data_IF_030822514993
#
_entry.id   IF_030822514993
#
_cell.length_a   1.000
_cell.length_b   1.000
_cell.length_c   1.000
_cell.angle_alpha   90.00
_cell.angle_beta   90.00
_cell.angle_gamma   90.00
#
_symmetry.space_group_name_H-M   'P 1'
#
loop_
_entity.id
_entity.type
_entity.pdbx_description
1 polymer ?
#
# COMPACT_ATOMS: atom_id res chain seq x y z
N UNK A 1 5.80 -5.57 27.38
CA UNK A 1 4.83 -6.60 26.35
C UNK A 1 4.42 -5.82 24.97
N UNK A 2 3.96 -4.57 24.82
CA UNK A 2 3.44 -3.98 23.41
C UNK A 2 4.58 -3.39 22.68
N UNK A 3 5.89 -3.23 23.34
CA UNK A 3 7.26 -2.58 22.82
C UNK A 3 7.70 -4.17 22.22
N UNK A 4 7.93 -5.09 22.67
CA UNK A 4 8.32 -6.11 22.55
C UNK A 4 7.25 -6.38 20.73
N UNK A 5 6.03 -6.05 20.48
CA UNK A 5 5.45 -6.86 19.73
C UNK A 5 5.59 -5.84 18.22
N UNK A 6 5.91 -4.06 18.57
CA UNK A 6 6.72 -3.14 17.68
C UNK A 6 7.65 -3.58 17.33
N UNK A 7 9.11 -4.34 17.92
CA UNK A 7 10.05 -4.30 17.52
C UNK A 7 9.90 -5.66 16.62
N UNK A 8 9.51 -6.53 16.71
CA UNK A 8 9.08 -8.04 16.43
C UNK A 8 8.50 -7.31 14.69
N UNK A 9 8.18 -6.78 14.75
CA UNK A 9 7.18 -6.14 13.59
C UNK A 9 8.18 -5.35 12.60
N UNK A 10 8.91 -5.11 12.91
CA UNK A 10 10.42 -4.39 11.96
C UNK A 10 11.40 -5.72 11.92
N UNK A 11 11.27 -6.66 12.24
CA UNK A 11 12.30 -7.57 12.32
C UNK A 11 11.93 -8.57 11.00
N UNK A 12 10.14 -8.73 10.90
CA UNK A 12 9.88 -9.18 9.56
C UNK A 12 10.52 -9.04 8.50
N UNK A 13 10.93 -10.11 7.57
CA UNK A 13 11.99 -9.27 6.28
C UNK A 13 11.03 -9.27 5.08
N UNK A 14 11.21 -8.17 4.30
CA UNK A 14 10.88 -7.70 3.14
C UNK A 14 11.91 -7.52 1.86
N UNK A 15 11.71 -8.48 1.17
CA UNK A 15 12.34 -8.57 -0.52
C UNK A 15 12.18 -6.81 -0.31
N UNK A 16 13.79 -6.71 -1.15
CA UNK A 16 13.92 -5.58 -1.61
C UNK A 16 12.64 -5.10 -2.64
N UNK A 17 12.45 -6.17 -3.41
CA UNK A 17 11.51 -6.07 -4.93
C UNK A 17 10.36 -5.63 -4.15
N UNK A 18 9.48 -6.16 -3.03
CA UNK A 18 8.64 -5.89 -2.65
C UNK A 18 8.00 -4.47 -2.40
N UNK A 19 9.46 -3.97 -0.97
CA UNK A 19 9.70 -2.56 -1.22
C UNK A 19 9.35 -1.69 -2.54
N UNK A 20 9.73 -2.05 -3.52
CA UNK A 20 10.14 -1.47 -4.90
C UNK A 20 8.94 -1.54 -5.08
N UNK A 21 7.39 -2.85 -5.36
CA UNK A 21 6.57 -2.58 -5.14
C UNK A 21 5.62 -1.92 -4.07
N UNK A 22 5.97 -1.53 -3.25
CA UNK A 22 5.04 -0.44 -2.31
C UNK A 22 5.42 1.04 -2.97
N UNK A 23 6.58 1.56 -2.93
CA UNK A 23 6.88 2.48 -3.68
C UNK A 23 6.02 2.55 -5.09
N UNK A 24 6.13 1.39 -5.87
CA UNK A 24 5.25 2.11 -7.17
C UNK A 24 3.88 2.16 -6.98
N UNK A 25 3.28 1.51 -6.02
CA UNK A 25 1.90 1.40 -5.86
C UNK A 25 1.55 2.99 -5.16
N UNK A 26 2.10 3.73 -4.68
CA UNK A 26 2.14 5.09 -4.16
C UNK A 26 2.24 5.75 -5.15
N UNK A 27 3.57 5.85 -5.87
CA UNK A 27 3.71 6.20 -7.01
C UNK A 27 2.56 6.99 -7.67
N UNK A 28 2.27 5.27 -8.27
CA UNK A 28 0.77 5.09 -9.09
C UNK A 28 -0.22 5.94 -8.37
N UNK A 29 -0.37 6.48 -7.45
CA UNK A 29 -1.46 7.20 -6.76
C UNK A 29 -1.47 8.74 -6.95
N UNK A 30 -0.26 9.26 -6.88
CA UNK A 30 -0.02 10.56 -7.68
C UNK A 30 0.10 10.86 -9.63
N UNK A 31 0.31 9.68 -10.01
CA UNK A 31 0.29 9.61 -11.12
C UNK A 31 -1.05 9.03 -11.88
N UNK A 32 -2.14 8.91 -11.56
CA UNK A 32 -2.95 9.08 -11.92
C UNK A 32 -3.73 10.53 -12.36
N UNK A 33 -4.35 10.72 -13.45
CA UNK A 33 -4.62 11.59 -13.57
C UNK A 33 -5.95 12.30 -13.10
N UNK A 34 -6.90 11.53 -12.33
CA UNK A 34 -8.20 11.48 -11.35
C UNK A 34 -7.58 12.45 -9.92
N UNK A 35 -6.73 11.82 -9.81
CA UNK A 35 -5.87 12.57 -8.33
C UNK A 35 -5.53 13.97 -8.07
N UNK A 36 -6.05 14.70 -7.45
CA UNK A 36 -5.65 16.42 -7.25
C UNK A 36 -4.24 15.92 -6.22
N UNK A 37 -4.03 14.74 -4.87
CA UNK A 37 -3.40 14.93 -4.45
C UNK A 37 -3.13 13.52 -4.02
N UNK A 38 -2.10 12.81 -4.95
CA UNK A 38 -1.70 11.41 -4.20
C UNK A 38 -1.33 11.23 -2.50
N UNK A 39 -0.69 9.94 -2.26
CA UNK A 39 -0.25 9.76 -1.16
C UNK A 39 1.41 9.80 -1.23
N UNK A 40 2.03 10.71 0.24
CA UNK A 40 3.55 10.99 0.18
C UNK A 40 4.34 10.06 0.26
N UNK A 41 5.51 10.00 0.57
CA UNK A 41 6.80 8.96 1.25
C UNK A 41 6.41 8.29 2.18
N UNK A 42 4.91 9.16 3.21
CA UNK A 42 4.72 8.21 4.45
C UNK A 42 4.14 7.14 4.22
N UNK A 43 3.17 7.31 2.73
CA UNK A 43 2.40 6.28 2.31
C UNK A 43 3.21 5.10 2.76
N UNK A 44 4.05 4.78 1.53
CA UNK A 44 4.70 4.01 1.52
C UNK A 44 5.52 2.81 3.05
N UNK A 45 6.25 4.11 3.36
CA UNK A 45 6.60 3.43 5.30
C UNK A 45 5.44 3.27 6.05
N UNK A 46 4.34 3.46 5.88
CA UNK A 46 3.16 3.28 6.38
C UNK A 46 2.99 1.90 5.97
N UNK A 47 2.37 1.40 4.71
CA UNK A 47 2.07 0.25 4.07
C UNK A 47 3.33 -1.17 4.08
N UNK A 48 4.48 -0.18 4.01
CA UNK A 48 5.32 -1.32 4.63
C UNK A 48 5.38 -2.09 6.08
N UNK A 49 5.16 -1.05 7.30
CA UNK A 49 4.91 -1.59 8.68
C UNK A 49 3.98 -2.32 8.79
N UNK A 50 2.66 -1.92 7.96
CA UNK A 50 1.27 -3.00 8.28
C UNK A 50 1.51 -4.05 7.69
N UNK A 51 2.58 -4.30 6.59
CA UNK A 51 2.63 -5.52 5.68
C UNK A 51 3.14 -6.55 6.41
N UNK A 52 4.33 -6.05 7.69
CA UNK A 52 5.30 -6.52 8.42
C UNK A 52 4.22 -7.25 9.62
N UNK A 53 3.07 -6.32 9.90
CA UNK A 53 2.22 -6.36 11.16
C UNK A 53 1.65 -7.53 10.71
N UNK A 54 0.80 -7.99 9.22
CA UNK A 54 0.28 -8.52 8.85
C UNK A 54 0.62 -10.02 8.49
N UNK A 55 2.20 -9.97 8.72
CA UNK A 55 3.18 -11.28 7.94
C UNK A 55 2.98 -11.79 9.42
N UNK A 56 3.71 -11.07 10.37
CA UNK A 56 4.00 -11.30 12.15
C UNK A 56 2.71 -11.70 12.38
N UNK A 57 1.67 -11.64 12.30
CA UNK A 57 0.19 -12.01 12.71
C UNK A 57 -0.25 -13.37 12.08
N UNK A 58 0.40 -13.13 10.84
CA UNK A 58 -0.28 -14.35 9.63
C UNK A 58 1.10 -15.68 10.46
N UNK A 59 1.56 -15.32 11.29
CA UNK A 59 3.02 -16.46 11.77
C UNK A 59 3.96 -16.59 11.16
N UNK A 60 4.23 -15.64 10.25
CA UNK A 60 5.20 -15.70 8.84
C UNK A 60 6.36 -14.40 9.34
N UNK A 61 7.30 -14.80 8.92
CA UNK A 61 8.80 -13.67 9.30
C UNK A 61 8.92 -13.06 8.01
N UNK A 62 8.60 -13.36 7.21
CA UNK A 62 8.78 -12.55 5.51
C UNK A 62 6.75 -12.12 5.18
N UNK A 63 7.45 -10.87 4.81
CA UNK A 63 6.24 -10.67 3.68
C UNK A 63 5.90 -11.37 2.50
N UNK A 64 4.90 -11.44 2.36
CA UNK A 64 4.08 -11.94 0.47
C UNK A 64 3.71 -10.66 -0.39
N UNK A 65 3.46 -10.63 -1.22
CA UNK A 65 2.47 -9.52 -2.02
C UNK A 65 1.04 -8.95 -1.32
N UNK A 66 0.45 -10.37 -1.18
CA UNK A 66 -0.67 -10.57 -0.81
C UNK A 66 -1.07 -9.31 1.08
N UNK A 67 -0.09 -9.25 1.27
CA UNK A 67 -0.04 -8.94 2.37
C UNK A 67 -0.01 -7.46 2.56
N UNK A 68 0.89 -7.28 1.72
CA UNK A 68 0.51 -5.25 0.71
C UNK A 68 -0.57 -5.01 0.04
N UNK A 69 -0.91 -6.28 -1.00
CA UNK A 69 -2.38 -5.31 -1.39
C UNK A 69 -3.49 -5.54 -1.07
N UNK A 70 -3.74 -6.64 0.42
CA UNK A 70 -4.26 -6.27 1.52
C UNK A 70 -4.91 -4.85 2.07
N UNK A 71 -4.06 -5.10 2.58
CA UNK A 71 -3.57 -3.22 3.20
C UNK A 71 -3.36 -2.21 2.59
N UNK A 72 -3.42 -2.23 1.08
CA UNK A 72 -2.55 -0.75 0.47
C UNK A 72 -4.15 -0.13 0.31
N UNK A 73 -5.05 -0.64 0.57
CA UNK A 73 -6.63 0.28 0.91
C UNK A 73 -6.89 0.71 2.14
N UNK A 74 -7.07 0.27 3.26
CA UNK A 74 -6.97 0.84 4.22
C UNK A 74 -5.87 1.67 4.92
N UNK A 75 -4.51 1.45 4.43
CA UNK A 75 -3.71 2.05 4.50
C UNK A 75 -3.40 3.66 3.36
N UNK A 76 -3.87 3.84 2.62
CA UNK A 76 -3.60 4.79 1.33
C UNK A 76 -4.88 5.35 1.21
N UNK A 77 -6.17 5.07 1.31
CA UNK A 77 -7.30 5.57 1.15
C UNK A 77 -7.57 7.23 1.65
N UNK A 78 -6.97 7.49 2.77
CA UNK A 78 -7.29 8.86 3.54
C UNK A 78 -6.13 9.66 2.91
N UNK A 79 -5.73 9.24 2.05
CA UNK A 79 -4.17 10.11 1.45
C UNK A 79 -4.28 10.28 0.93
N UNK A 80 -5.04 10.21 -0.47
CA UNK A 80 -5.28 10.73 -1.49
C UNK A 80 -6.88 11.29 -1.77
N UNK A 81 -6.60 12.50 -1.89
CA UNK A 81 -7.74 13.64 -2.78
C UNK A 81 -7.73 13.52 -4.12
N UNK A 82 -9.06 13.02 -4.50
CA UNK A 82 -9.84 12.57 -5.75
C UNK A 82 -10.12 14.05 -6.60
N UNK A 83 -9.88 14.46 -7.83
CA UNK A 83 -10.69 15.77 -8.23
C UNK A 83 -11.97 15.76 -8.31
N UNK A 84 -12.63 16.92 -8.44
CA UNK A 84 -13.91 17.50 -8.30
C UNK A 84 -14.56 16.80 -9.42
N UNK A 85 -13.82 16.42 -10.57
CA UNK A 85 -14.25 16.31 -12.11
C UNK A 85 -14.83 14.97 -12.44
N UNK A 86 -14.57 13.93 -11.92
CA UNK A 86 -15.76 13.06 -11.97
C UNK A 86 -16.53 12.62 -11.69
N UNK A 87 -17.36 13.67 -11.01
CA UNK A 87 -18.93 13.31 -10.36
C UNK A 87 -19.89 13.53 -11.40
N UNK A 88 -19.73 14.04 -12.92
CA UNK A 88 -20.35 14.58 -13.70
C UNK A 88 -20.23 13.36 -15.01
N UNK A 89 -19.62 11.83 -14.72
CA UNK A 89 -19.75 10.93 -15.32
C UNK A 89 -20.48 9.65 -14.57
N UNK A 90 -20.86 9.69 -13.61
CA UNK A 90 -21.41 8.57 -13.05
C UNK A 90 -20.94 7.50 -12.70
N UNK A 91 -19.41 7.82 -12.75
CA UNK A 91 -18.65 7.58 -11.88
C UNK A 91 -18.11 7.58 -10.93
N UNK A 92 -18.52 6.38 -9.82
CA UNK A 92 -17.94 6.38 -8.13
C UNK A 92 -16.61 6.75 -8.63
N UNK A 93 -15.89 7.46 -8.72
CA UNK A 93 -14.76 7.54 -8.83
C UNK A 93 -13.87 8.16 -7.69
N UNK A 94 -14.16 7.02 -6.74
CA UNK A 94 -12.76 7.02 -5.57
C UNK A 94 -11.76 6.31 -6.30
N UNK A 95 -10.48 6.65 -6.30
CA UNK A 95 -9.41 5.52 -6.84
C UNK A 95 -9.45 4.79 -5.47
N UNK A 96 -10.05 3.62 -5.40
CA UNK A 96 -9.75 2.77 -4.88
C UNK A 96 -8.36 2.23 -5.35
N UNK A 97 -7.30 2.44 -4.52
CA UNK A 97 -5.90 1.80 -4.09
C UNK A 97 -6.15 -0.08 -4.31
N UNK A 98 -7.51 -0.15 -4.14
CA UNK A 98 -7.42 -1.85 -5.18
C UNK A 98 -7.19 -2.22 -6.42
N UNK A 99 -7.83 -0.88 -7.09
CA UNK A 99 -7.38 -0.92 -8.49
C UNK A 99 -6.20 -0.30 -8.91
N UNK A 100 -5.18 0.35 -7.87
CA UNK A 100 -4.00 0.79 -8.11
C UNK A 100 -3.00 -0.68 -8.18
N UNK A 101 -3.33 -1.74 -7.32
CA UNK A 101 -3.18 -3.14 -6.89
C UNK A 101 -3.40 -3.77 -7.91
N UNK A 102 -4.30 -3.36 -8.72
CA UNK A 102 -4.72 -4.61 -9.67
C UNK A 102 -3.79 -4.47 -11.24
N UNK A 103 -2.94 -2.72 -11.16
CA UNK A 103 -2.57 -2.35 -12.77
C UNK A 103 -0.84 -2.77 -12.32
N UNK A 104 -0.68 -2.77 -11.19
CA UNK A 104 0.72 -2.96 -10.98
C UNK A 104 0.95 -4.06 -10.48
N UNK A 105 2.26 -4.90 -11.39
CA UNK A 105 2.37 -6.09 -11.49
C UNK A 105 2.90 -6.80 -10.23
N UNK A 106 3.10 -7.85 -9.73
CA UNK A 106 3.98 -8.18 -8.43
C UNK A 106 4.90 -8.67 -8.76
N UNK A 107 5.75 -8.43 -8.22
CA UNK A 107 7.30 -8.67 -8.63
C UNK A 107 7.48 -10.45 -8.29
N UNK A 108 8.96 -11.01 -8.71
CA UNK A 108 8.89 -11.88 -8.31
C UNK A 108 9.81 -11.93 -6.94
N UNK A 109 9.26 -12.77 -6.26
CA UNK A 109 10.24 -12.15 -4.72
C UNK A 109 11.11 -13.40 -4.57
N UNK A 110 12.46 -13.01 -4.20
CA UNK A 110 13.65 -14.41 -4.16
C UNK A 110 13.61 -15.36 -2.93
#
# INVERSE_FOLDING_TARGET
RFLALQRATEEVELDPGLAEYILVLVRATRDDPRVEVGASPRGSLALQKVARARALLAGRDFVVPDDIKALAGPALAHRVIVKPEPWIRGVRGGMSSAESSSRTPVPKVR
#
